data_IF_469814235074
#
_entry.id   IF_469814235074
#
_cell.length_a   1.000
_cell.length_b   1.000
_cell.length_c   1.000
_cell.angle_alpha   90.00
_cell.angle_beta   90.00
_cell.angle_gamma   90.00
#
_symmetry.space_group_name_H-M   'P 1'
#
loop_
_entity.id
_entity.type
_entity.pdbx_description
1 polymer ?
#
# COMPACT_ATOMS: atom_id res chain seq x y z
N UNK A 1 25.44 -2.18 1.53
CA UNK A 1 25.11 -1.93 0.60
C UNK A 1 22.98 -1.49 1.41
N UNK A 2 23.17 0.15 1.66
CA UNK A 2 22.04 0.31 1.67
C UNK A 2 21.10 -0.05 1.15
N UNK A 3 19.69 -0.57 1.66
CA UNK A 3 18.79 -1.01 0.83
C UNK A 3 17.26 -0.33 1.71
N UNK A 4 15.82 0.17 1.30
CA UNK A 4 14.88 0.23 1.49
C UNK A 4 14.48 -1.09 1.93
N UNK A 5 14.02 -0.68 3.52
CA UNK A 5 13.42 -2.52 4.20
C UNK A 5 12.07 -2.05 3.54
N UNK A 6 11.07 -1.13 4.08
CA UNK A 6 10.03 -1.04 4.03
C UNK A 6 9.80 0.75 4.07
N UNK A 7 8.27 0.88 3.26
CA UNK A 7 7.70 2.54 3.55
C UNK A 7 6.31 2.31 4.22
N UNK A 8 5.98 3.05 4.89
CA UNK A 8 4.52 3.46 5.55
C UNK A 8 3.81 4.48 5.26
N UNK A 9 2.27 3.94 4.99
CA UNK A 9 1.31 5.44 4.78
C UNK A 9 0.12 4.80 5.54
N UNK A 10 0.00 5.72 5.00
CA UNK A 10 -1.23 6.12 6.62
C UNK A 10 -2.91 5.76 5.16
N UNK A 11 -3.66 4.95 6.01
CA UNK A 11 -4.79 4.88 5.42
C UNK A 11 -6.22 4.96 6.40
N UNK A 12 -7.43 5.72 5.54
CA UNK A 12 -8.43 6.22 7.06
C UNK A 12 -9.10 4.73 6.78
N UNK A 13 -9.61 3.73 5.49
CA UNK A 13 -10.30 2.68 5.84
C UNK A 13 -8.83 1.74 5.80
N UNK A 14 -8.44 0.56 6.55
CA UNK A 14 -7.34 -0.66 6.47
C UNK A 14 -7.55 -1.17 5.52
N UNK A 15 -8.62 -1.99 5.63
CA UNK A 15 -9.43 -2.98 5.10
C UNK A 15 -9.21 -2.53 3.55
N UNK A 16 -10.19 -1.65 3.38
CA UNK A 16 -10.28 -0.96 2.10
C UNK A 16 -9.09 -1.10 1.24
N UNK A 17 -8.08 -0.41 1.74
CA UNK A 17 -6.64 0.18 1.36
C UNK A 17 -5.87 -1.11 1.12
N UNK A 18 -5.80 -1.89 1.76
CA UNK A 18 -5.70 -3.18 1.41
C UNK A 18 -5.92 -3.81 0.55
N UNK A 19 -7.00 -4.47 0.28
CA UNK A 19 -7.68 -4.75 -0.93
C UNK A 19 -7.33 -3.78 -1.72
N UNK A 20 -7.28 -2.56 -2.25
CA UNK A 20 -6.54 -1.91 -3.42
C UNK A 20 -5.36 -2.29 -3.70
N UNK A 21 -4.40 -2.27 -2.45
CA UNK A 21 -3.01 -2.24 -2.77
C UNK A 21 -3.15 -4.34 -3.56
N UNK A 22 -3.83 -4.55 -2.92
CA UNK A 22 -3.16 -6.13 -3.15
C UNK A 22 -4.08 -6.37 -4.98
N UNK A 23 -5.30 -5.85 -5.04
CA UNK A 23 -5.65 -5.52 -6.52
C UNK A 23 -5.11 -4.81 -7.71
N UNK A 24 -4.73 -3.89 -7.40
CA UNK A 24 -3.75 -2.86 -8.26
C UNK A 24 -2.50 -3.81 -8.44
N UNK A 25 -1.85 -4.12 -7.36
CA UNK A 25 -0.15 -4.29 -7.58
C UNK A 25 -0.20 -5.95 -6.91
N UNK A 26 -1.15 -6.77 -6.93
CA UNK A 26 -0.94 -8.51 -6.92
C UNK A 26 0.03 -8.82 -5.62
N UNK A 27 0.08 -7.78 -4.61
CA UNK A 27 1.09 -8.03 -3.32
C UNK A 27 0.40 -8.81 -2.59
N UNK A 28 0.94 -9.67 -1.66
CA UNK A 28 0.31 -10.20 -0.45
C UNK A 28 0.04 -10.10 0.81
N UNK A 29 -0.36 -10.00 1.68
CA UNK A 29 -0.48 -9.80 3.47
C UNK A 29 0.92 -10.80 3.53
N UNK A 30 1.61 -10.18 4.74
CA UNK A 30 2.64 -10.55 5.48
C UNK A 30 2.61 -11.05 6.66
N UNK A 31 3.17 -11.78 7.75
CA UNK A 31 2.86 -11.70 9.33
C UNK A 31 2.74 -10.22 9.35
N UNK A 32 2.10 -9.87 10.46
CA UNK A 32 1.94 -8.38 11.21
C UNK A 32 1.99 -8.57 12.44
N UNK A 33 2.68 -7.08 13.24
CA UNK A 33 2.92 -7.21 15.06
C UNK A 33 1.69 -6.60 14.86
N UNK A 34 1.15 -6.91 16.23
CA UNK A 34 -0.04 -6.26 16.81
C UNK A 34 0.02 -4.67 17.76
N UNK A 35 -0.08 -3.63 16.98
CA UNK A 35 0.19 -2.61 17.60
C UNK A 35 -0.71 -2.20 18.40
N UNK A 36 -0.94 -1.90 19.75
CA UNK A 36 -2.15 -1.55 20.54
C UNK A 36 -2.89 0.02 20.28
N UNK A 37 -4.16 -0.36 19.62
CA UNK A 37 -4.82 0.72 19.97
C UNK A 37 -4.50 0.99 18.17
N UNK A 38 -4.00 0.89 16.99
CA UNK A 38 -3.65 1.25 15.98
C UNK A 38 -4.01 -0.02 14.87
N UNK A 39 -4.80 -0.01 13.98
CA UNK A 39 -4.54 -1.46 13.25
C UNK A 39 -3.66 -0.97 12.06
N UNK A 40 -3.20 -2.29 11.39
CA UNK A 40 -2.01 -2.06 10.99
C UNK A 40 -1.95 -3.72 9.67
N UNK A 41 -1.73 -3.19 8.67
CA UNK A 41 -0.98 -4.61 7.99
C UNK A 41 -0.01 -4.28 7.19
N UNK A 42 0.78 -5.40 6.85
CA UNK A 42 1.93 -4.83 6.54
C UNK A 42 1.90 -6.50 4.99
N UNK A 43 2.37 -5.85 3.83
CA UNK A 43 2.22 -5.94 2.72
C UNK A 43 3.80 -6.04 2.17
N UNK A 44 3.54 -7.59 1.43
CA UNK A 44 5.34 -7.94 1.00
C UNK A 44 5.00 -6.83 -0.94
N UNK A 45 6.18 -6.30 -0.94
CA UNK A 45 6.31 -5.38 -1.88
C UNK A 45 7.73 -5.57 -2.76
N UNK A 46 7.59 -6.75 -3.42
CA UNK A 46 9.18 -7.37 -3.53
C UNK A 46 9.87 -8.01 -2.93
N UNK A 47 10.67 -6.99 -2.66
CA UNK A 47 12.45 -6.79 -1.63
C UNK A 47 12.04 -6.34 -0.37
N UNK A 48 10.71 -5.30 -1.10
CA UNK A 48 10.42 -4.43 0.63
C UNK A 48 9.12 -4.79 0.58
N UNK A 49 8.82 -4.19 1.92
CA UNK A 49 6.93 -4.44 2.79
C UNK A 49 6.67 -2.99 2.16
N UNK A 50 5.51 -3.20 2.09
CA UNK A 50 4.25 -2.02 2.74
C UNK A 50 3.81 -2.12 3.66
N UNK A 51 3.90 -0.72 4.76
CA UNK A 51 3.41 -1.11 6.06
C UNK A 51 2.06 0.00 5.94
N UNK A 52 0.88 -0.58 5.82
CA UNK A 52 -0.24 0.70 6.34
C UNK A 52 -1.04 0.54 7.33
N UNK A 53 -1.03 1.86 7.92
CA UNK A 53 -1.70 1.88 9.35
C UNK A 53 -2.99 3.55 9.33
N UNK A 54 -3.83 2.47 10.16
CA UNK A 54 -5.13 3.25 9.91
C UNK A 54 -5.46 4.28 10.55
N UNK A 55 -4.91 5.37 9.86
CA UNK A 55 -4.83 7.01 10.31
C UNK A 55 -5.81 8.04 9.64
N UNK A 56 -6.53 9.07 10.52
CA UNK A 56 -6.75 10.12 9.73
C UNK A 56 -5.89 11.25 10.21
N UNK A 57 -4.87 11.25 9.05
CA UNK A 57 -3.69 12.44 9.48
C UNK A 57 -3.52 12.57 7.98
N UNK A 58 -3.72 14.03 7.17
CA UNK A 58 -3.64 14.65 6.70
C UNK A 58 -1.99 14.43 5.52
N UNK A 59 -1.93 13.86 4.50
CA UNK A 59 -1.05 13.56 4.06
C UNK A 59 -0.10 14.98 3.98
N UNK A 60 1.34 15.19 3.15
CA UNK A 60 1.58 16.07 2.67
C UNK A 60 1.13 16.35 1.43
N UNK A 61 1.53 17.54 0.90
CA UNK A 61 1.07 18.07 -0.78
C UNK A 61 1.56 16.99 -1.66
N UNK A 62 2.95 16.34 -1.16
CA UNK A 62 4.02 15.96 -2.43
C UNK A 62 4.28 15.23 -1.94
N UNK A 63 3.47 13.97 -1.29
CA UNK A 63 3.49 13.14 -0.51
C UNK A 63 3.58 12.10 -2.24
N UNK A 64 4.23 10.77 -2.33
CA UNK A 64 3.68 9.98 -3.77
C UNK A 64 4.74 9.01 -3.36
N UNK A 65 4.65 7.82 -3.99
CA UNK A 65 5.49 6.67 -3.93
C UNK A 65 5.47 5.89 -5.46
N UNK A 66 6.53 5.96 -5.89
CA UNK A 66 6.90 5.38 -7.29
C UNK A 66 7.12 3.41 -7.16
N UNK A 67 6.39 3.03 -8.13
CA UNK A 67 6.23 1.68 -7.54
C UNK A 67 6.82 1.23 -9.74
N UNK A 68 7.44 0.11 -9.78
CA UNK A 68 7.91 -0.43 -11.15
C UNK A 68 7.28 -1.65 -11.28
N UNK A 69 6.72 -1.97 -12.33
CA UNK A 69 5.98 -3.05 -12.27
C UNK A 69 6.26 -3.63 -13.91
N UNK A 70 5.98 -5.21 -13.91
CA UNK A 70 6.77 -6.13 -14.97
C UNK A 70 5.78 -5.39 -15.76
N UNK A 71 4.17 -5.18 -16.00
CA UNK A 71 3.33 -4.80 -16.91
C UNK A 71 2.48 -4.18 -16.33
N UNK A 72 2.44 -3.01 -16.79
CA UNK A 72 1.35 -1.66 -16.25
C UNK A 72 0.11 -2.08 -16.89
N UNK A 73 -0.37 -2.68 -17.55
CA UNK A 73 -1.91 -3.11 -18.17
C UNK A 73 -2.62 -3.46 -16.91
N UNK A 74 -2.47 -4.67 -16.41
CA UNK A 74 -3.45 -5.14 -14.94
C UNK A 74 -3.46 -4.24 -13.86
N UNK A 75 -2.47 -2.70 -13.87
CA UNK A 75 -2.84 -1.72 -12.95
C UNK A 75 -3.55 -0.53 -13.28
N UNK A 76 -3.50 -0.52 -14.52
CA UNK A 76 -4.67 0.00 -15.30
C UNK A 76 -6.29 -0.08 -15.04
N UNK A 77 -6.09 -1.61 -15.43
CA UNK A 77 -7.44 -2.28 -15.01
C UNK A 77 -8.04 -2.31 -13.58
N UNK A 78 -7.23 -2.67 -13.04
CA UNK A 78 -7.72 -2.70 -11.23
C UNK A 78 -7.97 -0.97 -10.73
N UNK A 79 -6.82 0.51 -11.44
CA UNK A 79 -7.14 1.24 -11.15
C UNK A 79 -8.31 1.85 -11.48
N UNK A 80 -9.13 1.41 -12.78
CA UNK A 80 -10.68 1.55 -13.17
C UNK A 80 -11.15 1.05 -12.74
N UNK A 81 -11.29 -0.11 -11.69
CA UNK A 81 -12.55 -0.69 -11.08
C UNK A 81 -12.22 0.14 -9.92
N UNK A 82 -11.29 0.53 -9.18
CA UNK A 82 -11.42 1.28 -7.95
C UNK A 82 -11.81 2.72 -8.22
N UNK A 83 -11.85 3.37 -9.59
CA UNK A 83 -12.08 4.64 -9.67
C UNK A 83 -10.70 5.61 -9.27
N UNK A 84 -9.66 5.34 -9.51
CA UNK A 84 -8.33 5.49 -8.69
C UNK A 84 -8.00 6.51 -9.79
N UNK A 85 -8.12 6.75 -10.84
CA UNK A 85 -7.88 8.26 -11.97
C UNK A 85 -9.11 9.44 -11.57
N UNK A 86 -8.40 10.74 -11.70
CA UNK A 86 -8.86 11.47 -11.60
C UNK A 86 -9.68 11.88 -13.05
#
# INVERSE_FOLDING_TARGET
MAQINHVSVNALNLDESVRFYEDLLGVERIPTPNFVGIPVQWLALGRTQLHLFERDIQPTSHHHLGITVDDVEPVYRAAERWDAFD
#
